data_IF_717520250626
#
_entry.id   IF_717520250626
#
_cell.length_a   1.000
_cell.length_b   1.000
_cell.length_c   1.000
_cell.angle_alpha   90.00
_cell.angle_beta   90.00
_cell.angle_gamma   90.00
#
_symmetry.space_group_name_H-M   'P 1'
#
loop_
_entity.id
_entity.type
_entity.pdbx_description
1 polymer ?
#
# COMPACT_ATOMS: atom_id res chain seq x y z
N UNK A 1 -7.44 -6.92 41.24
CA UNK A 1 -8.21 -6.87 39.84
C UNK A 1 -7.83 -5.81 39.03
N UNK A 2 -7.16 -5.87 38.95
CA UNK A 2 -7.19 -4.20 37.71
C UNK A 2 -7.19 -4.52 36.13
N UNK A 3 -8.38 -3.58 36.29
CA UNK A 3 -8.66 -3.36 34.63
C UNK A 3 -7.74 -2.52 34.22
N UNK A 4 -6.99 -2.84 33.10
CA UNK A 4 -6.41 -2.03 31.85
C UNK A 4 -6.89 -1.51 30.82
N UNK A 5 -7.96 -1.36 30.35
CA UNK A 5 -8.59 -0.88 28.67
C UNK A 5 -7.51 0.65 28.12
N UNK A 6 -7.33 -0.28 27.33
CA UNK A 6 -6.94 1.25 26.14
C UNK A 6 -5.96 2.05 25.50
N UNK A 7 -4.68 1.46 25.98
CA UNK A 7 -3.28 1.87 25.65
C UNK A 7 -2.94 1.28 24.09
N UNK A 8 -3.34 0.02 23.75
CA UNK A 8 -3.03 -0.84 22.67
C UNK A 8 -3.29 -0.47 21.41
N UNK A 9 -4.83 0.03 20.77
CA UNK A 9 -4.92 0.59 19.66
C UNK A 9 -4.25 2.39 19.91
N UNK A 10 -3.23 2.53 20.47
CA UNK A 10 -2.84 3.74 20.53
C UNK A 10 -1.34 3.46 19.97
N UNK A 11 -0.52 2.35 19.82
CA UNK A 11 0.98 1.81 19.54
C UNK A 11 0.64 1.61 17.71
N UNK A 12 -0.46 0.54 18.08
CA UNK A 12 -0.51 0.61 16.33
C UNK A 12 -1.18 1.87 15.10
N UNK A 13 -1.36 2.71 15.66
CA UNK A 13 -2.09 4.08 15.21
C UNK A 13 -0.80 4.86 14.77
N UNK A 14 0.05 4.65 16.32
CA UNK A 14 1.55 5.30 16.06
C UNK A 14 2.60 4.99 15.53
N UNK A 15 2.35 3.78 15.11
CA UNK A 15 3.77 3.17 14.11
C UNK A 15 2.81 3.99 12.60
N UNK A 16 2.00 3.58 11.86
CA UNK A 16 0.92 4.10 11.14
C UNK A 16 1.46 5.87 11.09
N UNK A 17 0.75 5.92 11.81
CA UNK A 17 1.02 7.59 11.68
C UNK A 17 2.98 8.13 11.48
N UNK A 18 3.36 7.88 11.94
CA UNK A 18 4.71 7.85 11.34
C UNK A 18 5.55 7.39 10.20
N UNK A 19 4.71 6.17 9.74
CA UNK A 19 4.89 5.73 8.47
C UNK A 19 4.75 6.91 7.20
N UNK A 20 2.84 7.40 7.91
CA UNK A 20 2.53 7.95 6.98
C UNK A 20 2.88 9.57 7.00
N UNK A 21 3.61 10.30 8.03
CA UNK A 21 4.76 11.29 7.99
C UNK A 21 5.44 11.59 7.29
N UNK A 22 6.29 10.20 7.16
CA UNK A 22 7.27 10.22 5.95
C UNK A 22 7.01 9.99 4.52
N UNK A 23 5.88 9.41 4.56
CA UNK A 23 5.21 9.45 3.31
C UNK A 23 4.79 10.95 2.18
N UNK A 24 3.90 11.50 3.76
CA UNK A 24 3.50 13.40 3.43
C UNK A 24 4.91 14.25 3.17
N UNK A 25 6.30 14.23 3.36
CA UNK A 25 7.36 14.86 3.38
C UNK A 25 8.04 14.30 1.81
N UNK A 26 7.32 12.85 1.63
CA UNK A 26 8.30 12.52 0.01
C UNK A 26 9.26 11.34 0.29
N UNK A 27 9.57 10.96 1.60
CA UNK A 27 9.96 10.41 1.64
C UNK A 27 9.70 8.55 1.86
N UNK A 28 9.44 8.39 1.10
CA UNK A 28 8.85 7.08 0.02
C UNK A 28 9.66 5.88 0.73
N UNK A 29 11.27 5.94 0.58
CA UNK A 29 11.75 4.86 0.81
C UNK A 29 11.95 4.41 2.25
N UNK A 30 12.04 6.03 3.30
CA UNK A 30 11.76 4.91 4.72
C UNK A 30 10.21 5.09 5.33
N UNK A 31 9.30 5.26 4.01
CA UNK A 31 7.67 4.83 4.86
C UNK A 31 8.10 3.22 4.10
N UNK A 32 8.34 2.80 2.72
CA UNK A 32 7.92 2.07 2.89
C UNK A 32 8.57 1.01 4.23
N UNK A 33 10.03 0.94 4.25
CA UNK A 33 10.36 0.45 5.38
C UNK A 33 9.66 0.22 6.46
N UNK A 34 9.26 1.60 6.65
CA UNK A 34 8.41 1.91 8.70
C UNK A 34 7.19 0.99 7.88
N UNK A 35 6.14 0.82 7.03
CA UNK A 35 4.79 -0.03 6.63
C UNK A 35 5.35 -1.52 6.36
N UNK A 36 6.28 -2.21 5.99
CA UNK A 36 6.66 -3.34 5.90
C UNK A 36 7.20 -3.73 7.34
N UNK A 37 8.09 -3.30 8.05
CA UNK A 37 8.29 -3.50 9.50
C UNK A 37 6.73 -4.11 10.28
N UNK A 38 5.91 -2.51 10.26
CA UNK A 38 4.49 -2.82 10.64
C UNK A 38 4.11 -4.54 10.37
N UNK A 39 3.96 -4.18 8.90
CA UNK A 39 3.44 -5.58 8.34
C UNK A 39 3.81 -6.84 8.90
N UNK A 40 5.35 -6.58 9.24
CA UNK A 40 6.26 -8.12 9.79
C UNK A 40 5.86 -8.28 11.45
N UNK A 41 5.12 -7.13 12.20
CA UNK A 41 5.42 -7.11 13.34
C UNK A 41 4.09 -7.86 13.79
N UNK A 42 2.97 -7.58 12.71
CA UNK A 42 1.27 -8.06 12.41
C UNK A 42 1.44 -9.46 12.64
N UNK A 43 2.65 -10.00 11.70
CA UNK A 43 2.09 -11.40 11.28
C UNK A 43 3.51 -12.08 12.72
N UNK A 44 4.35 -11.70 13.01
CA UNK A 44 4.82 -12.60 14.11
C UNK A 44 4.44 -12.44 15.86
N UNK A 45 3.80 -11.38 15.95
CA UNK A 45 3.04 -11.33 17.14
C UNK A 45 1.59 -11.84 17.96
N UNK A 46 0.90 -12.39 16.46
CA UNK A 46 -0.05 -13.12 16.70
C UNK A 46 -1.55 -12.17 16.79
N UNK A 47 -2.06 -11.58 15.53
CA UNK A 47 -3.20 -10.63 15.87
C UNK A 47 -3.54 -9.58 16.31
N UNK A 48 -2.21 -8.99 17.49
CA UNK A 48 -2.68 -7.97 18.07
C UNK A 48 -3.34 -6.47 16.68
N UNK A 49 -2.48 -6.67 15.40
CA UNK A 49 -3.25 -5.42 14.67
C UNK A 49 -4.35 -5.85 14.27
N UNK A 50 -5.32 -4.46 14.22
CA UNK A 50 -6.92 -4.53 13.51
C UNK A 50 -6.92 -4.87 12.42
N UNK A 51 -7.72 -5.42 11.33
CA UNK A 51 -7.67 -5.85 10.12
C UNK A 51 -7.54 -4.66 8.95
N UNK A 52 -8.17 -3.29 10.45
CA UNK A 52 -7.81 -2.14 9.60
C UNK A 52 -6.93 -1.41 9.48
N UNK A 53 -5.98 -1.57 10.55
CA UNK A 53 -4.73 -1.02 10.45
C UNK A 53 -3.62 -1.89 9.94
N UNK A 54 -4.05 -2.98 9.56
CA UNK A 54 -3.26 -3.97 8.56
C UNK A 54 -3.78 -3.86 6.84
N UNK A 55 -4.59 -3.69 7.12
CA UNK A 55 -5.60 -3.28 5.35
C UNK A 55 -5.15 -1.71 4.86
N UNK A 56 -4.96 -0.93 6.04
CA UNK A 56 -4.68 0.53 5.60
C UNK A 56 -3.06 0.53 5.45
N UNK A 57 -2.11 -0.40 6.05
CA UNK A 57 -0.48 -0.67 5.99
C UNK A 57 -0.07 -1.08 4.55
N UNK A 58 -0.69 -2.00 4.15
CA UNK A 58 -0.72 -3.07 3.08
C UNK A 58 -0.79 -1.68 1.64
N UNK A 59 -2.69 -1.00 1.94
CA UNK A 59 -2.56 0.39 1.39
C UNK A 59 -1.63 1.38 1.10
N UNK A 60 -1.07 2.00 1.84
CA UNK A 60 -0.16 2.84 2.06
C UNK A 60 1.20 2.44 1.67
N UNK A 61 1.93 1.57 1.67
CA UNK A 61 3.03 1.02 0.93
C UNK A 61 2.50 0.50 -0.12
N UNK A 62 1.25 0.20 -0.68
CA UNK A 62 0.99 -0.12 -2.02
C UNK A 62 0.78 1.19 -2.90
N UNK A 63 0.93 2.09 -1.96
CA UNK A 63 0.49 3.99 -2.43
C UNK A 63 2.29 4.75 -2.81
N UNK A 64 2.96 3.78 -2.06
CA UNK A 64 4.44 4.40 -1.61
C UNK A 64 5.17 3.86 -3.02
N UNK A 65 4.73 2.25 -3.18
CA UNK A 65 5.21 1.29 -4.12
C UNK A 65 5.06 2.59 -5.59
N UNK A 66 3.61 2.75 -5.57
CA UNK A 66 2.75 3.60 -6.96
C UNK A 66 3.70 4.76 -7.16
N UNK A 67 3.71 5.84 -6.23
CA UNK A 67 4.71 7.06 -6.48
C UNK A 67 6.32 6.82 -6.79
N UNK A 68 7.01 5.30 -6.69
CA UNK A 68 8.15 4.98 -7.11
C UNK A 68 8.34 4.11 -8.19
N UNK A 69 7.18 3.82 -8.89
CA UNK A 69 6.97 3.28 -10.28
C UNK A 69 6.92 1.69 -10.08
N UNK A 70 6.86 1.16 -8.64
CA UNK A 70 6.99 -0.42 -8.81
C UNK A 70 5.60 -0.41 -8.96
N UNK A 71 4.92 -0.56 -10.28
CA UNK A 71 3.01 -0.84 -10.23
C UNK A 71 2.69 -2.32 -9.47
N UNK A 72 3.47 -3.40 -10.11
CA UNK A 72 3.25 -4.75 -9.95
C UNK A 72 3.19 -5.00 -8.58
N UNK A 73 4.27 -4.64 -7.85
CA UNK A 73 4.51 -4.44 -6.48
C UNK A 73 3.50 -4.15 -5.55
N UNK A 74 2.90 -2.77 -5.81
CA UNK A 74 1.78 -1.87 -5.30
C UNK A 74 0.13 -2.54 -5.53
N UNK A 75 0.32 -3.16 -6.70
CA UNK A 75 -1.21 -3.77 -6.90
C UNK A 75 -1.39 -4.65 -5.68
N UNK A 76 0.03 -6.07 -5.72
CA UNK A 76 -0.27 -7.15 -4.41
C UNK A 76 -0.39 -6.45 -3.48
N UNK A 77 0.11 -5.56 -2.90
CA UNK A 77 -0.43 -4.63 -2.09
C UNK A 77 -1.88 -3.98 -1.37
N UNK A 78 -2.27 -3.39 -2.75
CA UNK A 78 -3.67 -3.58 -2.61
C UNK A 78 -4.41 -4.88 -2.99
N UNK A 79 -4.36 -5.62 -3.52
CA UNK A 79 -5.01 -6.91 -3.20
C UNK A 79 -4.80 -7.61 -2.04
N UNK A 80 -3.60 -7.59 -1.49
CA UNK A 80 -3.80 -7.64 0.33
C UNK A 80 -4.71 -7.20 1.06
N UNK A 81 -4.23 -5.44 0.84
CA UNK A 81 -5.64 -5.40 2.10
C UNK A 81 -6.61 -4.96 1.60
N UNK A 82 -7.36 -5.89 0.38
CA UNK A 82 -8.47 -5.61 -0.30
C UNK A 82 -8.89 -7.45 0.32
N UNK A 83 -8.41 -8.11 0.31
CA UNK A 83 -8.09 -9.39 0.82
C UNK A 83 -8.45 -9.59 2.50
N UNK A 84 -7.91 -8.59 3.34
CA UNK A 84 -8.08 -8.43 4.63
C UNK A 84 -9.15 -7.58 5.14
N UNK A 85 -9.58 -6.39 4.57
CA UNK A 85 -10.78 -5.73 4.46
C UNK A 85 -11.71 -5.47 3.22
N UNK A 86 -12.32 -6.76 2.85
CA UNK A 86 -12.99 -6.18 1.46
C UNK A 86 -13.69 -5.03 1.72
N UNK A 87 -14.47 -4.46 1.96
CA UNK A 87 -15.26 -3.33 2.32
C UNK A 87 -14.42 -2.18 2.41
N UNK A 88 -12.93 -2.55 2.25
CA UNK A 88 -11.98 -0.77 2.38
C UNK A 88 -12.29 -0.54 0.48
N UNK A 89 -12.36 0.56 0.34
CA UNK A 89 -13.06 1.43 -0.89
C UNK A 89 -11.29 1.82 -1.85
N UNK A 90 -10.85 2.34 -1.03
CA UNK A 90 -9.29 3.02 -1.79
C UNK A 90 -8.31 2.46 -1.77
N UNK A 91 -8.23 0.94 -1.83
CA UNK A 91 -7.32 -0.28 -2.46
C UNK A 91 -7.79 -0.07 -3.76
N UNK A 92 -9.36 -0.84 -3.82
CA UNK A 92 -9.71 -0.98 -5.43
C UNK A 92 -9.49 0.35 -6.44
N UNK A 93 -9.29 1.45 -6.11
CA UNK A 93 -9.36 2.57 -6.36
C UNK A 93 -8.18 2.99 -6.68
N UNK A 94 -6.94 2.68 -6.00
CA UNK A 94 -5.75 2.70 -6.24
C UNK A 94 -4.94 1.70 -7.22
N UNK A 95 -5.81 0.74 -7.35
CA UNK A 95 -5.83 -0.88 -7.89
C UNK A 95 -5.77 -0.29 -9.69
N UNK A 96 -7.33 0.53 -9.25
CA UNK A 96 -7.40 1.08 -10.80
C UNK A 96 -6.77 1.52 -11.30
N UNK A 97 -6.12 2.66 -10.73
CA UNK A 97 -5.20 4.32 -11.22
C UNK A 97 -3.91 2.88 -12.13
N UNK A 98 -3.39 2.10 -11.15
CA UNK A 98 -2.35 1.48 -12.10
C UNK A 98 -2.55 1.05 -13.42
N UNK A 99 -3.73 -0.04 -13.21
CA UNK A 99 -4.34 -0.61 -14.46
C UNK A 99 -4.19 0.51 -15.78
N UNK A 100 -4.82 1.59 -15.32
CA UNK A 100 -5.36 2.68 -16.63
C UNK A 100 -3.87 3.37 -16.74
N UNK A 101 -2.93 3.38 -15.63
CA UNK A 101 -1.81 3.82 -16.16
C UNK A 101 -0.61 2.74 -17.19
N UNK A 102 -0.54 1.87 -17.03
CA UNK A 102 -0.26 0.15 -17.23
C UNK A 102 -0.51 0.20 -18.93
N UNK A 103 -2.42 0.38 -18.77
CA UNK A 103 -3.21 0.46 -20.25
C UNK A 103 -2.56 1.40 -20.77
N UNK A 104 -2.14 2.84 -20.42
CA UNK A 104 -1.75 3.78 -21.42
C UNK A 104 -0.47 3.58 -21.85
N UNK A 105 0.24 3.05 -21.18
CA UNK A 105 1.84 2.78 -21.50
C UNK A 105 1.84 1.62 -22.80
N UNK A 106 1.13 0.66 -22.49
CA UNK A 106 1.21 -0.24 -23.43
C UNK A 106 0.50 0.42 -24.39
N UNK A 107 -0.65 0.61 -24.93
CA UNK A 107 -1.45 1.35 -26.14
C UNK A 107 -0.21 2.29 -26.79
N UNK A 108 0.48 2.98 -25.66
CA UNK A 108 1.56 4.01 -26.20
C UNK A 108 2.75 3.17 -27.00
N UNK A 109 3.28 2.05 -26.49
CA UNK A 109 4.29 1.00 -26.84
C UNK A 109 3.70 0.25 -28.00
N UNK A 110 2.65 -0.39 -28.23
CA UNK A 110 2.06 -0.93 -29.36
C UNK A 110 1.81 0.10 -30.23
N UNK A 111 1.45 1.28 -30.69
CA UNK A 111 1.30 2.28 -31.64
C UNK A 111 2.79 3.01 -31.97
N UNK A 112 3.79 3.29 -31.01
CA UNK A 112 5.04 3.47 -31.43
C UNK A 112 5.66 2.97 -32.33
N UNK A 113 5.28 1.19 -32.07
CA UNK A 113 5.99 0.02 -32.57
C UNK A 113 5.34 -0.29 -33.78
N UNK A 114 4.31 0.00 -34.49
CA UNK A 114 3.41 -0.20 -35.23
C UNK A 114 3.98 1.05 -36.29
N UNK A 115 3.62 2.43 -35.76
CA UNK A 115 4.65 3.79 -36.32
C UNK A 115 6.00 3.23 -37.11
N UNK A 116 6.81 2.38 -36.56
CA UNK A 116 8.22 2.33 -36.56
C UNK A 116 8.56 2.19 -37.71
N UNK A 117 7.70 0.31 -38.04
CA UNK A 117 7.50 -0.80 -38.65
C UNK A 117 6.88 -0.53 -40.28
N UNK A 118 6.16 0.41 -40.00
CA UNK A 118 5.46 0.93 -40.93
C UNK A 118 6.15 1.71 -41.96
N UNK A 119 7.16 2.28 -42.21
CA UNK A 119 7.96 3.24 -42.48
C UNK A 119 9.37 2.23 -43.93
#
# INVERSE_FOLDING_TARGET
MALRPGREGGESSAALATAQARFSRGEFAEARELYSAFIGQCARHGSKCSPEDLATAYNNRGQTKYFSVDFYEAMDDYTSAIEILPSFEVPYYNRGLIRYRLGKVVWFFTFLFFALLMD
#
